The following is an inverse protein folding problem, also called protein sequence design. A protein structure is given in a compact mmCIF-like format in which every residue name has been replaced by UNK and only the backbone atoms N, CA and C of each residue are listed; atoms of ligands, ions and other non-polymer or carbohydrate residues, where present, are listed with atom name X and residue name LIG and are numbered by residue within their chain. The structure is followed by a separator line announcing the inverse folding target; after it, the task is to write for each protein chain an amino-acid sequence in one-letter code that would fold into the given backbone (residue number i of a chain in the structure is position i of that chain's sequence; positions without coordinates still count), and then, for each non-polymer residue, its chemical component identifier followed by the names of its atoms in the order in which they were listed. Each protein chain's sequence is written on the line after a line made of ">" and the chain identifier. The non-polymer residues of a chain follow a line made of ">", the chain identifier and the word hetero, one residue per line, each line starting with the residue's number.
data_IF_132691473373
#
_entry.id   IF_132691473373
#
_cell.length_a   1.000
_cell.length_b   1.000
_cell.length_c   1.000
_cell.angle_alpha   90.00
_cell.angle_beta   90.00
_cell.angle_gamma   90.00
#
_symmetry.space_group_name_H-M   'P 1'
#
loop_
_entity.id
_entity.type
_entity.pdbx_description
1 polymer ?
#
# COMPACT_ATOMS: atom_id res chain seq x y z
N UNK A 1 59.60 69.64 34.84
CA UNK A 1 59.79 68.91 33.42
C UNK A 1 58.97 67.87 33.47
N UNK A 2 59.43 67.04 34.68
CA UNK A 2 59.67 65.18 34.95
C UNK A 2 57.88 65.09 35.03
N UNK A 3 56.78 65.94 35.73
CA UNK A 3 54.99 65.25 35.69
C UNK A 3 55.22 65.46 33.94
N UNK A 4 55.31 66.77 33.28
CA UNK A 4 54.81 66.71 31.68
C UNK A 4 55.06 66.03 30.69
N UNK A 5 56.12 65.30 30.73
CA UNK A 5 56.96 64.13 30.08
C UNK A 5 56.47 62.77 30.41
N UNK A 6 55.53 62.67 31.36
CA UNK A 6 54.82 61.18 31.97
C UNK A 6 53.35 61.34 31.38
N UNK A 7 53.14 62.35 31.52
CA UNK A 7 51.82 62.49 31.18
C UNK A 7 51.23 62.81 29.76
N UNK A 8 52.50 63.15 28.65
CA UNK A 8 52.87 62.99 27.13
C UNK A 8 53.03 61.70 26.79
N UNK A 9 53.96 60.78 27.42
CA UNK A 9 53.62 59.42 27.19
C UNK A 9 53.31 58.87 27.44
N UNK A 10 52.28 58.88 28.36
CA UNK A 10 50.37 58.50 28.78
C UNK A 10 49.37 58.34 27.34
N UNK A 11 49.51 59.98 27.29
CA UNK A 11 48.16 59.96 26.13
C UNK A 11 49.12 59.41 24.49
N UNK A 12 50.18 59.55 23.93
CA UNK A 12 50.67 58.60 23.10
C UNK A 12 50.69 57.12 23.05
N UNK A 13 50.62 56.85 24.45
CA UNK A 13 50.37 55.20 24.38
C UNK A 13 48.73 54.96 24.65
N UNK A 14 48.02 55.98 24.99
CA UNK A 14 46.76 55.94 24.81
C UNK A 14 45.75 56.13 23.46
N UNK A 15 46.59 56.79 22.73
CA UNK A 15 46.56 56.90 21.16
C UNK A 15 46.75 55.45 20.18
N UNK A 16 47.21 54.58 21.00
CA UNK A 16 48.12 53.70 20.10
C UNK A 16 46.87 52.39 20.41
N UNK A 17 46.03 52.51 21.35
CA UNK A 17 45.02 51.37 21.49
C UNK A 17 43.98 51.36 20.87
N UNK A 18 44.00 52.69 20.00
CA UNK A 18 42.68 52.51 19.08
C UNK A 18 42.77 51.83 17.74
N UNK A 19 43.09 50.41 17.97
CA UNK A 19 42.96 49.72 16.69
C UNK A 19 41.91 49.05 16.19
N UNK A 20 40.93 50.36 15.77
CA UNK A 20 39.56 50.18 15.22
C UNK A 20 39.98 49.13 13.97
N UNK A 21 39.20 48.11 14.31
CA UNK A 21 39.37 46.67 13.11
C UNK A 21 38.19 47.78 12.17
N UNK A 22 39.04 47.99 11.25
CA UNK A 22 37.71 48.32 10.13
C UNK A 22 37.43 47.02 9.58
N UNK A 23 35.69 46.75 10.11
CA UNK A 23 35.21 45.91 9.12
C UNK A 23 34.82 46.47 8.25
N UNK A 24 35.00 46.07 7.26
CA UNK A 24 35.13 46.13 5.71
C UNK A 24 32.99 45.52 5.54
N UNK A 25 32.45 46.50 4.98
CA UNK A 25 31.15 46.42 4.89
C UNK A 25 31.53 46.15 3.25
N UNK A 26 30.84 45.28 2.93
CA UNK A 26 30.75 44.67 1.38
C UNK A 26 29.39 45.24 0.79
N UNK A 27 28.85 45.58 0.14
CA UNK A 27 27.42 46.01 -1.01
C UNK A 27 27.58 45.71 -1.83
N UNK A 28 27.47 44.37 -2.22
CA UNK A 28 27.22 43.64 -3.35
C UNK A 28 26.20 44.42 -3.90
N UNK A 29 26.16 44.17 -5.37
CA UNK A 29 24.40 44.39 -5.97
C UNK A 29 23.36 42.85 -5.75
N UNK A 30 22.40 42.80 -5.38
CA UNK A 30 21.90 41.35 -5.74
C UNK A 30 21.39 41.39 -6.64
N UNK A 31 22.05 39.78 -7.30
CA UNK A 31 21.40 38.77 -8.17
C UNK A 31 19.97 39.19 -8.33
N UNK A 32 19.22 39.81 -9.57
CA UNK A 32 17.63 39.78 -9.39
C UNK A 32 17.12 38.03 -9.91
N UNK A 33 16.51 37.52 -8.96
CA UNK A 33 15.47 36.21 -9.61
C UNK A 33 15.13 36.31 -11.01
N UNK A 34 15.66 35.09 -11.64
CA UNK A 34 15.02 34.86 -13.19
C UNK A 34 13.55 34.68 -13.36
N UNK A 35 12.59 35.04 -13.56
CA UNK A 35 11.03 34.72 -14.12
C UNK A 35 11.06 33.48 -14.96
N UNK A 36 12.16 32.46 -15.10
CA UNK A 36 12.07 31.37 -15.81
C UNK A 36 10.93 30.39 -15.41
N UNK A 37 10.40 29.37 -16.21
CA UNK A 37 9.40 28.62 -15.79
C UNK A 37 9.69 27.57 -15.04
N UNK A 38 9.35 27.16 -13.86
CA UNK A 38 9.84 26.12 -13.28
C UNK A 38 9.99 24.75 -13.49
N UNK A 39 11.34 24.19 -12.96
CA UNK A 39 11.72 23.07 -13.64
C UNK A 39 10.91 21.92 -13.69
N UNK A 40 10.64 21.66 -15.01
CA UNK A 40 9.83 19.96 -15.13
C UNK A 40 10.89 18.63 -15.07
N UNK A 41 10.48 18.29 -13.77
CA UNK A 41 11.49 17.37 -13.85
C UNK A 41 10.28 15.70 -14.23
N UNK A 42 11.58 14.80 -14.67
CA UNK A 42 10.56 13.39 -15.17
C UNK A 42 10.94 12.27 -14.02
N UNK A 43 9.48 12.32 -13.64
CA UNK A 43 9.30 10.96 -12.56
C UNK A 43 9.92 9.55 -13.37
N UNK A 44 11.13 8.73 -12.27
CA UNK A 44 11.46 7.39 -13.15
C UNK A 44 10.22 6.88 -11.82
N UNK A 45 9.51 5.93 -12.73
CA UNK A 45 8.80 4.63 -12.37
C UNK A 45 10.12 3.68 -11.55
N UNK A 46 9.13 3.21 -10.83
CA UNK A 46 9.49 2.21 -9.87
C UNK A 46 8.60 1.39 -9.64
N UNK A 47 9.23 -0.01 -9.58
CA UNK A 47 8.68 -1.23 -9.88
C UNK A 47 8.99 -1.85 -8.80
N UNK A 48 7.88 -2.55 -7.57
CA UNK A 48 8.31 -3.16 -6.43
C UNK A 48 7.43 -4.95 -6.36
N UNK A 49 8.11 -5.78 -6.40
CA UNK A 49 7.79 -7.40 -6.47
C UNK A 49 7.56 -7.66 -5.25
N UNK A 50 6.05 -8.79 -5.13
CA UNK A 50 5.61 -8.48 -3.69
C UNK A 50 5.02 -10.05 -3.26
N UNK A 51 5.97 -11.07 -2.95
CA UNK A 51 4.84 -12.25 -2.94
C UNK A 51 3.50 -12.43 -2.00
N UNK A 52 2.65 -12.46 -2.10
CA UNK A 52 1.05 -13.11 -1.44
C UNK A 52 1.11 -14.82 -1.37
N UNK A 53 1.00 -14.70 0.30
CA UNK A 53 0.53 -15.67 0.32
C UNK A 53 -1.04 -15.59 1.39
N UNK A 54 -1.77 -16.70 1.00
CA UNK A 54 -2.94 -16.51 1.47
C UNK A 54 -2.84 -18.07 2.18
N UNK A 55 -2.98 -18.52 3.35
CA UNK A 55 -3.41 -19.81 3.95
C UNK A 55 -4.64 -20.55 3.59
N UNK A 56 -5.25 -21.85 3.22
CA UNK A 56 -5.92 -22.40 3.67
C UNK A 56 -7.02 -22.14 5.27
N UNK A 57 -6.12 -22.47 6.28
CA UNK A 57 -6.80 -21.39 7.23
C UNK A 57 -7.45 -20.90 7.67
N UNK A 58 -6.77 -19.40 7.15
CA UNK A 58 -7.75 -17.73 6.62
C UNK A 58 -8.91 -18.35 5.90
N UNK A 59 -8.87 -19.12 5.01
CA UNK A 59 -10.20 -18.54 4.02
C UNK A 59 -11.06 -19.91 4.62
N UNK A 60 -10.42 -20.82 5.50
CA UNK A 60 -11.58 -22.17 6.66
C UNK A 60 -11.94 -20.83 7.88
N UNK A 61 -11.24 -19.85 8.51
CA UNK A 61 -11.47 -19.45 9.23
C UNK A 61 -12.75 -18.60 8.69
N UNK A 62 -12.57 -17.56 7.37
CA UNK A 62 -13.34 -16.51 7.36
C UNK A 62 -14.84 -17.57 6.77
N UNK A 63 -14.30 -18.48 6.24
CA UNK A 63 -15.60 -19.19 5.34
C UNK A 63 -16.95 -19.24 6.69
N UNK A 64 -16.14 -20.10 7.36
CA UNK A 64 -17.02 -20.45 8.81
C UNK A 64 -17.60 -19.31 9.87
N UNK A 65 -17.02 -17.80 9.90
CA UNK A 65 -17.48 -16.90 10.31
C UNK A 65 -18.54 -16.27 9.24
N UNK A 66 -18.78 -16.40 7.71
CA UNK A 66 -19.71 -16.05 7.14
C UNK A 66 -20.87 -17.14 6.66
N UNK A 67 -20.46 -18.41 7.39
CA UNK A 67 -21.41 -19.41 6.88
C UNK A 67 -21.79 -20.05 8.06
N UNK A 68 -22.50 -19.87 8.68
CA UNK A 68 -23.22 -20.45 9.95
C UNK A 68 -24.80 -20.37 9.95
N UNK A 69 -25.22 -21.46 10.71
CA UNK A 69 -26.52 -22.12 11.15
C UNK A 69 -27.05 -22.40 9.58
N UNK A 70 -28.26 -21.60 9.30
CA UNK A 70 -28.92 -21.93 7.68
C UNK A 70 -28.39 -21.15 6.94
N UNK A 71 -27.62 -21.84 6.00
CA UNK A 71 -26.57 -21.71 4.89
C UNK A 71 -27.10 -21.61 3.33
N UNK A 72 -29.05 -22.25 3.37
CA UNK A 72 -29.33 -22.35 2.21
C UNK A 72 -30.70 -22.34 2.36
N UNK A 73 -32.22 -21.67 1.68
CA UNK A 73 -33.07 -21.64 2.02
C UNK A 73 -34.37 -21.54 1.06
N UNK A 74 -34.23 -22.26 0.31
CA UNK A 74 -35.82 -22.37 -0.44
C UNK A 74 -37.32 -22.65 0.01
N UNK A 75 -38.03 -21.52 -0.34
CA UNK A 75 -39.29 -22.00 0.54
C UNK A 75 -40.32 -21.90 -0.83
N UNK A 76 -40.22 -22.02 -1.76
CA UNK A 76 -41.19 -21.95 -2.99
C UNK A 76 -41.26 -23.18 -3.57
N UNK A 77 -42.17 -23.81 -3.11
CA UNK A 77 -42.26 -25.57 -3.91
C UNK A 77 -43.19 -25.43 -5.35
N UNK A 78 -43.94 -24.32 -5.56
CA UNK A 78 -44.12 -24.52 -7.09
C UNK A 78 -43.34 -24.20 -8.37
N UNK A 79 -42.11 -24.25 -8.01
CA UNK A 79 -40.96 -23.69 -9.37
C UNK A 79 -40.58 -24.87 -9.57
N UNK A 80 -39.64 -25.32 -8.41
CA UNK A 80 -39.23 -26.87 -9.00
C UNK A 80 -39.85 -28.08 -8.31
N UNK A 81 -41.00 -27.77 -7.41
CA UNK A 81 -41.83 -28.97 -6.87
C UNK A 81 -41.04 -29.82 -5.67
N UNK A 82 -39.96 -28.50 -5.10
CA UNK A 82 -39.23 -28.64 -4.20
C UNK A 82 -38.85 -27.82 -3.14
N UNK A 83 -39.28 -27.74 -1.84
CA UNK A 83 -38.50 -26.75 -0.50
C UNK A 83 -37.52 -27.12 -0.08
N UNK A 84 -36.23 -26.12 0.29
CA UNK A 84 -34.96 -26.91 1.17
C UNK A 84 -34.89 -25.77 1.65
N UNK A 85 -34.30 -26.39 3.16
CA UNK A 85 -33.52 -25.43 4.03
C UNK A 85 -32.12 -26.42 4.80
N UNK A 86 -31.42 -25.85 4.50
CA UNK A 86 -29.75 -26.32 4.84
C UNK A 86 -29.30 -25.60 5.87
N UNK A 87 -29.16 -26.28 7.01
CA UNK A 87 -28.08 -26.12 8.00
C UNK A 87 -26.79 -26.46 7.77
N UNK A 88 -25.57 -25.61 8.04
CA UNK A 88 -24.07 -26.12 8.64
C UNK A 88 -24.59 -26.43 10.13
N UNK A 89 -23.91 -27.72 10.06
CA UNK A 89 -23.83 -28.59 11.55
C UNK A 89 -22.44 -28.53 12.47
N UNK A 90 -21.44 -27.75 11.54
CA UNK A 90 -20.28 -28.23 12.62
C UNK A 90 -19.65 -27.24 11.35
N UNK A 91 -17.91 -26.48 11.96
CA UNK A 91 -17.13 -26.28 11.09
C UNK A 91 -16.41 -26.64 9.46
N UNK A 92 -16.65 -26.02 8.60
CA UNK A 92 -16.34 -26.57 7.16
C UNK A 92 -14.82 -26.90 7.76
N UNK A 93 -13.99 -27.85 6.82
CA UNK A 93 -12.75 -28.02 6.46
C UNK A 93 -12.07 -27.79 5.31
N UNK A 94 -10.85 -27.31 4.99
CA UNK A 94 -10.16 -27.06 4.01
C UNK A 94 -9.27 -27.86 3.98
N UNK A 95 -8.92 -28.75 2.98
CA UNK A 95 -7.72 -29.18 2.39
C UNK A 95 -7.54 -28.88 1.11
N UNK A 96 -5.97 -28.96 0.32
CA UNK A 96 -5.21 -28.83 -0.99
C UNK A 96 -5.22 -30.65 -1.41
N UNK A 97 -5.65 -31.05 -1.94
CA UNK A 97 -5.87 -32.08 -2.99
C UNK A 97 -5.43 -31.86 -4.89
N UNK A 98 -4.07 -32.17 -5.55
CA UNK A 98 -3.95 -31.94 -6.89
C UNK A 98 -3.96 -30.32 -7.04
N UNK A 99 -3.70 -29.41 -6.28
CA UNK A 99 -3.72 -28.00 -6.54
C UNK A 99 -5.31 -27.53 -6.81
N UNK A 100 -6.02 -28.67 -5.74
CA UNK A 100 -7.83 -28.40 -5.65
C UNK A 100 -7.47 -27.69 -3.94
N UNK A 101 -9.05 -26.98 -4.08
CA UNK A 101 -9.47 -27.02 -2.99
C UNK A 101 -10.85 -27.83 -2.22
N UNK A 102 -10.35 -28.92 -1.41
CA UNK A 102 -10.79 -29.74 -1.00
C UNK A 102 -11.84 -29.45 0.09
N UNK A 103 -13.62 -28.87 0.35
CA UNK A 103 -14.21 -28.79 1.30
C UNK A 103 -15.16 -30.09 1.70
N UNK A 104 -14.94 -29.91 3.37
CA UNK A 104 -16.09 -30.87 3.92
C UNK A 104 -16.62 -30.38 4.68
N UNK A 105 -18.08 -30.26 4.20
CA UNK A 105 -18.95 -29.59 4.63
C UNK A 105 -20.39 -30.20 5.33
N UNK A 106 -19.86 -30.47 7.24
CA UNK A 106 -21.29 -31.36 7.29
C UNK A 106 -22.71 -30.17 7.67
N UNK A 107 -23.41 -30.81 7.26
CA UNK A 107 -24.88 -30.37 6.87
C UNK A 107 -26.14 -31.49 7.46
N UNK A 108 -27.04 -30.71 8.00
CA UNK A 108 -28.22 -31.21 8.01
C UNK A 108 -29.50 -30.17 6.86
N UNK A 109 -30.11 -31.31 6.34
CA UNK A 109 -30.85 -30.96 5.37
C UNK A 109 -32.22 -31.29 5.79
N UNK A 110 -33.78 -30.15 5.68
CA UNK A 110 -35.09 -30.50 5.29
C UNK A 110 -35.46 -30.35 3.86
N UNK A 111 -36.09 -31.07 3.39
CA UNK A 111 -36.23 -30.82 1.75
C UNK A 111 -37.89 -31.38 2.22
N UNK A 112 -38.74 -30.73 1.58
CA UNK A 112 -40.52 -31.11 1.29
C UNK A 112 -40.54 -31.21 -0.02
N UNK A 113 -41.04 -32.36 -1.05
CA UNK A 113 -40.90 -32.21 -1.99
C UNK A 113 -42.51 -32.99 -2.81
N UNK A 114 -42.87 -32.00 -3.87
CA UNK A 114 -44.24 -32.47 -4.67
C UNK A 114 -44.05 -33.83 -5.22
N UNK A 115 -44.63 -35.34 -5.44
CA UNK A 115 -44.42 -36.28 -6.13
C UNK A 115 -45.78 -36.78 -7.05
N UNK A 116 -45.80 -37.12 -7.64
CA UNK A 116 -47.32 -37.62 -8.56
C UNK A 116 -47.45 -36.84 -9.62
N UNK A 117 -48.09 -36.91 -10.23
CA UNK A 117 -49.18 -35.74 -11.50
C UNK A 117 -50.20 -35.19 -10.72
N UNK A 118 -50.23 -33.90 -11.65
CA UNK A 118 -51.49 -33.23 -10.84
C UNK A 118 -52.71 -33.80 -11.74
N UNK A 119 -52.03 -34.86 -12.88
CA UNK A 119 -53.94 -35.52 -13.23
C UNK A 119 -54.35 -36.29 -12.64
N UNK A 120 -55.29 -35.86 -12.37
CA UNK A 120 -56.68 -36.92 -11.59
C UNK A 120 -56.14 -36.49 -9.76
N UNK A 121 -55.72 -35.36 -9.34
CA UNK A 121 -55.06 -35.26 -8.17
C UNK A 121 -54.06 -35.85 -7.41
N UNK A 122 -53.75 -37.13 -7.88
CA UNK A 122 -52.62 -38.05 -7.58
C UNK A 122 -51.67 -37.52 -7.41
N UNK A 123 -51.56 -35.98 -6.75
CA UNK A 123 -50.24 -35.90 -5.87
C UNK A 123 -50.05 -35.76 -4.42
N UNK A 124 -48.80 -35.85 -3.61
CA UNK A 124 -48.70 -35.89 -2.22
C UNK A 124 -47.85 -35.14 -2.16
N UNK A 125 -47.16 -34.58 -0.96
CA UNK A 125 -45.60 -33.84 -0.37
C UNK A 125 -45.37 -34.51 0.52
N UNK A 126 -43.96 -34.66 0.73
CA UNK A 126 -43.53 -35.45 1.63
C UNK A 126 -42.30 -34.74 2.21
N UNK A 127 -42.33 -34.87 3.73
CA UNK A 127 -41.03 -34.12 4.06
C UNK A 127 -39.86 -35.16 4.76
N UNK A 128 -38.42 -34.89 4.53
CA UNK A 128 -37.48 -35.63 4.95
C UNK A 128 -36.31 -34.66 5.77
N UNK A 129 -35.95 -34.96 6.78
CA UNK A 129 -35.00 -34.67 7.51
C UNK A 129 -33.45 -35.72 6.85
N UNK A 130 -32.31 -35.13 6.10
CA UNK A 130 -31.37 -35.85 6.03
C UNK A 130 -30.04 -34.93 6.74
N UNK A 131 -29.17 -35.80 7.36
CA UNK A 131 -27.95 -35.44 8.22
C UNK A 131 -26.72 -35.73 7.38
N UNK A 132 -25.64 -35.62 6.87
CA UNK A 132 -24.21 -35.79 6.31
C UNK A 132 -23.55 -35.01 6.09
N UNK A 133 -22.85 -35.34 5.27
CA UNK A 133 -20.92 -34.75 4.96
C UNK A 133 -20.93 -34.80 3.60
N UNK A 134 -20.86 -33.56 3.14
CA UNK A 134 -20.49 -32.93 1.67
C UNK A 134 -19.68 -32.98 1.32
N UNK A 135 -18.65 -33.37 0.21
CA UNK A 135 -16.97 -32.77 -0.05
C UNK A 135 -17.24 -32.62 -1.27
N UNK A 136 -16.59 -31.01 -1.59
CA UNK A 136 -16.49 -30.38 -2.71
C UNK A 136 -14.88 -30.43 -3.03
N UNK A 137 -14.66 -30.40 -4.35
CA UNK A 137 -13.60 -30.51 -4.80
C UNK A 137 -13.25 -28.81 -5.53
N UNK A 138 -12.69 -27.97 -5.46
CA UNK A 138 -13.10 -26.38 -5.88
C UNK A 138 -11.35 -25.97 -6.64
N UNK A 139 -11.63 -26.05 -8.10
CA UNK A 139 -10.68 -25.45 -9.01
C UNK A 139 -10.81 -23.49 -8.49
N UNK A 140 -9.24 -23.53 -8.11
CA UNK A 140 -9.28 -21.95 -8.01
C UNK A 140 -8.97 -20.52 -9.05
N UNK A 141 -9.33 -19.50 -9.03
CA UNK A 141 -8.52 -18.96 -9.90
C UNK A 141 -8.70 -17.24 -9.18
N UNK A 142 -7.90 -16.11 -9.74
CA UNK A 142 -8.16 -15.14 -9.43
C UNK A 142 -9.10 -14.25 -10.80
N UNK A 143 -9.84 -13.69 -10.21
CA UNK A 143 -10.83 -12.75 -11.53
C UNK A 143 -10.92 -11.47 -10.21
N UNK A 144 -10.79 -9.94 -11.01
CA UNK A 144 -11.24 -8.55 -10.37
C UNK A 144 -11.06 -8.91 -9.06
N UNK A 145 -9.29 -9.19 -8.52
CA UNK A 145 -9.63 -8.94 -6.74
C UNK A 145 -10.33 -9.94 -6.26
N UNK A 146 -10.54 -10.98 -6.63
CA UNK A 146 -11.11 -11.54 -6.24
C UNK A 146 -10.89 -13.47 -6.20
N UNK A 147 -10.53 -14.17 -5.43
CA UNK A 147 -10.56 -15.87 -5.54
C UNK A 147 -11.94 -16.13 -5.63
N UNK A 148 -12.16 -16.75 -7.06
CA UNK A 148 -13.23 -16.95 -7.22
C UNK A 148 -13.24 -18.85 -7.36
N UNK A 149 -13.92 -19.54 -7.01
CA UNK A 149 -13.66 -21.04 -7.05
C UNK A 149 -14.76 -21.77 -8.28
N UNK A 150 -14.49 -22.79 -8.38
CA UNK A 150 -15.90 -23.58 -8.90
C UNK A 150 -15.88 -24.67 -8.55
N UNK A 151 -16.74 -24.85 -8.13
CA UNK A 151 -16.97 -26.54 -7.01
C UNK A 151 -17.42 -27.15 -7.18
N UNK A 152 -17.21 -28.27 -7.37
CA UNK A 152 -16.97 -30.11 -8.03
C UNK A 152 -18.19 -30.74 -7.11
N UNK A 153 -19.38 -31.21 -6.72
CA UNK A 153 -19.44 -32.47 -5.79
C UNK A 153 -18.73 -34.08 -5.91
N UNK A 154 -17.92 -33.65 -5.06
CA UNK A 154 -16.77 -35.37 -5.05
C UNK A 154 -17.83 -35.79 -4.56
N UNK A 155 -18.47 -36.19 -3.30
CA UNK A 155 -19.03 -37.23 -2.43
C UNK A 155 -20.35 -36.45 -1.79
N UNK A 156 -20.84 -37.52 -1.40
CA UNK A 156 -21.68 -37.01 -0.22
C UNK A 156 -22.13 -37.94 0.48
N UNK A 157 -21.56 -38.07 1.86
CA UNK A 157 -21.75 -39.50 2.44
C UNK A 157 -23.00 -39.38 3.85
N UNK A 158 -23.85 -40.00 4.06
CA UNK A 158 -24.90 -40.00 4.67
C UNK A 158 -24.60 -40.48 6.11
N UNK A 159 -24.83 -39.38 7.45
CA UNK A 159 -24.41 -40.26 8.53
C UNK A 159 -25.48 -40.97 8.73
N UNK A 160 -26.98 -41.90 8.12
CA UNK A 160 -27.60 -42.29 8.60
C UNK A 160 -28.49 -42.35 7.08
N UNK A 161 -29.02 -43.73 6.38
CA UNK A 161 -29.48 -44.06 5.31
C UNK A 161 -30.92 -43.42 5.49
N UNK A 162 -30.86 -42.66 4.01
CA UNK A 162 -31.84 -42.28 4.15
C UNK A 162 -33.41 -42.91 4.22
N UNK A 163 -34.14 -42.94 4.82
CA UNK A 163 -35.46 -44.05 5.02
C UNK A 163 -36.67 -43.01 5.46
N UNK A 164 -38.03 -43.49 5.00
CA UNK A 164 -38.95 -43.17 5.57
C UNK A 164 -39.93 -44.40 6.70
N UNK A 165 -40.60 -43.75 7.33
CA UNK A 165 -41.41 -44.96 8.17
C UNK A 165 -42.88 -45.31 7.45
N UNK A 166 -42.91 -46.19 7.04
CA UNK A 166 -43.72 -46.81 6.41
C UNK A 166 -44.50 -48.38 7.05
N UNK A 167 -45.78 -47.77 7.71
CA UNK A 167 -46.59 -49.08 8.26
C UNK A 167 -45.71 -49.52 9.16
N UNK A 168 -44.71 -48.36 9.98
CA UNK A 168 -43.82 -48.95 11.01
C UNK A 168 -42.42 -49.60 10.84
N UNK A 169 -42.56 -49.83 9.33
CA UNK A 169 -40.88 -50.12 8.68
C UNK A 169 -40.71 -48.94 8.08
N UNK A 170 -38.81 -48.70 8.65
CA UNK A 170 -37.95 -48.07 7.46
C UNK A 170 -37.63 -48.29 6.14
N UNK A 171 -38.43 -47.74 5.35
CA UNK A 171 -37.90 -48.16 3.96
C UNK A 171 -37.12 -46.94 3.58
N UNK A 172 -36.08 -47.57 2.82
CA UNK A 172 -35.28 -46.93 2.15
C UNK A 172 -35.63 -45.63 0.79
N UNK A 173 -35.32 -44.77 1.17
CA UNK A 173 -35.69 -43.91 0.18
C UNK A 173 -34.75 -43.20 -0.95
N UNK A 174 -33.42 -44.08 -1.10
CA UNK A 174 -32.37 -43.54 -1.37
C UNK A 174 -32.67 -43.18 -3.44
N UNK A 175 -33.23 -43.93 -3.38
CA UNK A 175 -33.68 -43.87 -5.09
C UNK A 175 -34.44 -42.74 -5.05
N UNK A 176 -35.39 -42.37 -4.18
CA UNK A 176 -36.26 -40.91 -4.77
C UNK A 176 -35.26 -39.92 -4.50
N UNK A 177 -34.52 -39.19 -3.69
CA UNK A 177 -33.44 -38.84 -3.34
C UNK A 177 -32.31 -38.06 -4.34
N UNK A 178 -31.78 -39.07 -4.89
CA UNK A 178 -30.79 -39.37 -6.35
C UNK A 178 -31.27 -37.96 -7.17
N UNK A 179 -32.40 -38.18 -7.66
CA UNK A 179 -32.81 -37.27 -8.60
C UNK A 179 -32.70 -35.92 -8.22
N UNK A 180 -33.28 -35.56 -6.57
CA UNK A 180 -33.29 -33.79 -6.38
C UNK A 180 -31.77 -33.93 -5.73
N UNK A 181 -30.77 -34.43 -5.14
CA UNK A 181 -29.46 -34.04 -5.21
C UNK A 181 -28.78 -33.91 -6.10
N UNK A 182 -29.30 -34.26 -7.47
CA UNK A 182 -28.71 -33.02 -8.47
C UNK A 182 -28.79 -31.49 -8.68
N UNK A 183 -29.94 -31.27 -8.41
CA UNK A 183 -30.49 -30.31 -8.26
C UNK A 183 -30.02 -29.29 -6.98
N UNK A 184 -29.52 -30.35 -5.78
CA UNK A 184 -28.72 -29.93 -4.55
C UNK A 184 -27.62 -29.36 -4.98
N UNK A 185 -27.06 -30.38 -5.60
CA UNK A 185 -25.62 -30.51 -5.79
C UNK A 185 -25.45 -28.67 -6.40
N UNK A 186 -26.40 -28.58 -7.53
CA UNK A 186 -25.26 -27.65 -7.89
C UNK A 186 -25.99 -26.03 -7.42
N UNK A 187 -27.07 -26.15 -6.45
CA UNK A 187 -27.40 -24.86 -5.39
C UNK A 187 -26.54 -24.73 -4.25
N UNK A 188 -25.94 -26.39 -3.32
CA UNK A 188 -24.96 -25.71 -2.22
C UNK A 188 -23.54 -25.25 -3.35
N UNK A 189 -22.86 -25.49 -4.35
CA UNK A 189 -21.70 -25.54 -4.58
C UNK A 189 -21.57 -23.99 -5.08
N UNK A 190 -23.03 -23.35 -5.98
CA UNK A 190 -23.01 -22.07 -5.96
C UNK A 190 -22.85 -21.33 -4.59
N UNK A 191 -23.56 -21.90 -3.64
CA UNK A 191 -23.78 -20.72 -2.32
C UNK A 191 -22.08 -20.92 -1.89
N UNK A 192 -21.34 -22.14 -1.60
CA UNK A 192 -20.28 -22.05 -1.17
C UNK A 192 -19.21 -21.33 -2.30
N UNK A 193 -19.39 -21.51 -3.48
CA UNK A 193 -18.38 -20.48 -4.53
C UNK A 193 -18.43 -19.10 -4.34
N UNK A 194 -19.59 -18.74 -4.09
CA UNK A 194 -20.50 -17.13 -3.57
C UNK A 194 -19.81 -17.14 -2.46
N UNK A 195 -19.59 -17.80 -0.96
CA UNK A 195 -19.32 -17.51 -0.07
C UNK A 195 -17.72 -17.38 -0.15
N UNK A 196 -16.91 -18.13 -0.33
CA UNK A 196 -15.66 -17.76 -0.62
C UNK A 196 -15.05 -16.92 -1.64
N UNK A 197 -15.98 -16.15 -2.52
CA UNK A 197 -15.69 -15.44 -3.55
C UNK A 197 -16.29 -13.82 -2.53
N UNK A 198 -16.82 -13.73 -1.67
CA UNK A 198 -16.78 -13.19 -0.97
C UNK A 198 -15.63 -12.69 0.09
N UNK A 199 -15.34 -13.95 0.84
CA UNK A 199 -14.44 -14.25 1.50
C UNK A 199 -12.82 -13.56 1.57
N UNK A 200 -13.22 -13.75 0.57
CA UNK A 200 -11.58 -13.78 -0.70
C UNK A 200 -11.74 -12.18 -1.42
N UNK A 201 -12.31 -11.10 -1.02
CA UNK A 201 -12.70 -9.72 -1.84
C UNK A 201 -11.13 -9.31 -0.73
N UNK A 202 -9.97 -8.96 -1.65
CA UNK A 202 -8.87 -8.16 -0.98
C UNK A 202 -8.73 -6.76 -1.50
N UNK A 203 -9.82 -6.73 -2.12
CA UNK A 203 -9.70 -5.22 -2.67
C UNK A 203 -9.17 -4.04 -1.67
N UNK A 204 -10.38 -4.08 -0.83
CA UNK A 204 -10.42 -2.75 0.21
C UNK A 204 -9.40 -3.06 1.23
N UNK A 205 -8.92 -4.43 1.47
CA UNK A 205 -7.51 -4.25 2.19
C UNK A 205 -6.19 -3.91 1.13
N UNK A 206 -5.94 -3.94 0.28
CA UNK A 206 -4.60 -3.87 -0.89
C UNK A 206 -5.01 -2.42 -0.92
N UNK A 207 -6.12 -2.03 -1.02
CA UNK A 207 -6.37 -0.06 -0.60
C UNK A 207 -5.88 0.08 0.21
N UNK A 208 -6.31 0.03 1.13
CA UNK A 208 -5.94 0.06 2.40
C UNK A 208 -4.64 0.08 2.96
N UNK A 209 -3.91 -0.67 2.26
CA UNK A 209 -2.46 -0.62 2.49
C UNK A 209 -1.68 0.14 1.60
N UNK A 210 -2.29 0.38 0.24
CA UNK A 210 -1.79 1.40 -0.72
C UNK A 210 -1.76 3.13 -0.26
N UNK A 211 -3.29 3.08 0.37
CA UNK A 211 -3.21 4.80 1.32
C UNK A 211 -2.07 4.74 2.31
N UNK A 212 -2.15 3.58 3.17
CA UNK A 212 -1.37 3.61 4.42
C UNK A 212 0.20 4.49 3.55
N UNK A 213 0.66 3.18 2.45
CA UNK A 213 2.01 3.21 2.09
C UNK A 213 1.90 4.82 1.29
N UNK A 214 0.70 5.27 0.87
CA UNK A 214 1.21 6.50 0.23
C UNK A 214 0.86 7.99 0.98
N UNK A 215 0.54 7.72 2.40
CA UNK A 215 0.82 8.49 3.62
C UNK A 215 2.05 9.28 3.46
N UNK A 216 2.46 10.35 3.41
CA UNK A 216 3.88 11.07 3.62
C UNK A 216 4.34 10.88 4.76
N UNK A 217 5.83 10.50 5.15
CA UNK A 217 6.17 10.15 6.47
C UNK A 217 7.61 11.16 6.71
N UNK A 218 8.06 11.60 7.59
CA UNK A 218 8.91 12.11 7.65
C UNK A 218 10.27 11.11 7.85
N UNK A 219 11.10 11.54 7.00
CA UNK A 219 12.59 10.87 7.10
C UNK A 219 13.68 11.17 7.60
N UNK A 220 13.58 12.72 8.16
CA UNK A 220 14.61 13.16 8.60
C UNK A 220 14.02 14.35 9.05
N UNK A 221 13.94 14.81 10.80
CA UNK A 221 13.62 15.92 11.41
C UNK A 221 14.42 17.10 10.98
N UNK A 222 15.85 16.78 10.74
CA UNK A 222 17.34 17.94 10.49
C UNK A 222 16.65 18.73 9.79
N UNK A 223 16.34 17.90 8.42
CA UNK A 223 16.29 18.39 6.71
C UNK A 223 15.22 18.64 6.58
N UNK A 224 13.61 18.36 7.71
CA UNK A 224 12.88 18.51 7.49
C UNK A 224 11.93 17.56 5.78
N UNK A 225 12.65 16.03 5.63
CA UNK A 225 12.38 15.29 4.62
C UNK A 225 11.48 14.55 4.59
N UNK A 226 10.42 14.69 4.01
CA UNK A 226 9.17 13.58 3.81
C UNK A 226 9.43 12.89 2.27
N UNK A 227 9.37 11.29 2.93
CA UNK A 227 9.03 10.52 1.85
C UNK A 227 7.76 10.15 1.25
N UNK A 228 7.68 10.38 -0.18
CA UNK A 228 5.92 10.18 -1.20
C UNK A 228 5.96 9.02 -1.93
N UNK A 229 5.15 8.03 -1.65
CA UNK A 229 5.00 6.91 -3.06
C UNK A 229 2.94 7.48 -3.20
N UNK A 230 3.55 7.33 -4.56
CA UNK A 230 2.70 7.65 -5.65
C UNK A 230 2.13 6.28 -6.15
N UNK A 231 0.97 5.21 -5.78
CA UNK A 231 0.60 4.03 -6.63
C UNK A 231 0.42 4.34 -7.89
N UNK A 232 0.65 3.51 -8.56
CA UNK A 232 0.10 3.95 -10.42
C UNK A 232 -0.82 3.02 -11.08
N UNK A 233 -0.15 1.97 -11.16
CA UNK A 233 -0.40 0.27 -11.24
C UNK A 233 -0.35 -0.73 -10.60
N UNK A 234 -1.23 -1.72 -10.58
CA UNK A 234 -0.88 -2.88 -9.57
C UNK A 234 -1.31 -4.00 -10.10
N UNK A 235 0.02 -5.06 -10.88
CA UNK A 235 -0.02 -6.07 -11.15
C UNK A 235 -0.29 -7.61 -10.54
N UNK A 236 -0.35 -8.48 -10.88
CA UNK A 236 -0.71 -9.88 -9.98
C UNK A 236 -0.38 -10.64 -11.16
N UNK A 237 0.11 -12.16 -10.73
CA UNK A 237 0.26 -13.35 -11.21
C UNK A 237 -1.14 -13.92 -11.26
N UNK A 238 -0.95 -15.21 -11.85
CA UNK A 238 -2.55 -16.13 -11.46
C UNK A 238 -1.73 -16.76 -10.14
N UNK A 239 -3.01 -17.20 -9.00
CA UNK A 239 -2.58 -17.50 -8.36
C UNK A 239 -2.62 -19.34 -7.97
N UNK A 240 -1.55 -19.92 -7.37
CA UNK A 240 -1.05 -21.28 -7.66
C UNK A 240 -1.66 -21.67 -6.19
N UNK A 241 -2.00 -22.85 -5.60
CA UNK A 241 -2.51 -23.31 -4.60
C UNK A 241 -1.40 -24.85 -4.61
N UNK A 242 -0.33 -24.74 -3.44
CA UNK A 242 -0.04 -25.94 -3.10
C UNK A 242 0.44 -25.76 -1.48
N UNK A 243 0.73 -26.82 -0.80
CA UNK A 243 0.99 -27.31 0.29
C UNK A 243 0.08 -26.57 1.23
N UNK A 244 -1.27 -26.29 0.88
CA UNK A 244 -2.10 -25.69 1.67
C UNK A 244 -1.78 -23.96 1.95
N UNK A 245 -1.30 -23.36 0.95
CA UNK A 245 -1.23 -21.86 0.67
C UNK A 245 -1.35 -21.72 -0.94
N UNK A 246 -2.45 -20.74 -1.12
CA UNK A 246 -2.48 -19.78 -2.29
C UNK A 246 -0.95 -18.69 -2.58
N UNK A 247 -0.85 -18.92 -3.31
CA UNK A 247 0.48 -18.04 -4.01
C UNK A 247 0.16 -17.31 -4.90
N UNK A 248 0.68 -16.32 -4.91
CA UNK A 248 0.43 -15.13 -6.11
C UNK A 248 1.62 -13.97 -6.45
N UNK A 249 2.12 -13.82 -7.03
CA UNK A 249 2.98 -12.59 -6.98
C UNK A 249 2.11 -11.25 -7.53
N UNK A 250 2.38 -9.80 -6.81
CA UNK A 250 2.16 -8.47 -7.30
C UNK A 250 3.15 -8.09 -7.40
N UNK A 251 2.88 -7.26 -8.42
CA UNK A 251 3.49 -5.92 -8.49
C UNK A 251 3.10 -4.19 -8.63
N UNK A 252 3.58 -3.68 -7.98
CA UNK A 252 3.18 -2.09 -7.92
C UNK A 252 4.17 -1.40 -8.72
N UNK A 253 3.93 -0.67 -9.44
CA UNK A 253 4.49 -0.07 -10.11
C UNK A 253 3.69 1.69 -9.73
N UNK A 254 4.66 2.42 -9.02
CA UNK A 254 4.38 3.67 -8.76
C UNK A 254 5.95 4.96 -8.33
N UNK A 255 5.23 5.89 -8.34
CA UNK A 255 5.99 7.06 -8.64
C UNK A 255 6.99 7.07 -6.61
N UNK A 256 8.63 7.68 -6.55
CA UNK A 256 8.89 7.76 -5.07
C UNK A 256 9.61 8.94 -5.40
N UNK A 257 9.27 9.53 -4.45
CA UNK A 257 9.61 10.96 -4.30
C UNK A 257 9.91 11.62 -3.01
N UNK A 258 11.10 12.22 -2.87
CA UNK A 258 11.37 12.66 -1.14
C UNK A 258 11.51 14.06 -1.82
N UNK A 259 11.00 14.95 -0.30
CA UNK A 259 10.22 16.19 -0.54
C UNK A 259 11.14 17.23 0.52
N UNK A 260 11.51 18.39 0.53
CA UNK A 260 12.14 18.82 1.58
C UNK A 260 11.26 20.15 1.91
N UNK A 261 11.19 19.91 3.32
CA UNK A 261 9.88 21.57 3.72
C UNK A 261 8.32 21.29 4.53
N UNK A 262 7.72 21.39 4.17
CA UNK A 262 6.13 21.17 4.49
C UNK A 262 6.08 20.00 4.44
N UNK A 263 5.22 19.00 5.01
CA UNK A 263 4.59 17.81 4.43
C UNK A 263 3.24 18.15 3.47
N UNK A 264 3.69 17.03 2.30
CA UNK A 264 3.16 16.89 1.56
C UNK A 264 2.12 16.48 1.59
N UNK A 265 0.80 16.75 0.72
CA UNK A 265 -0.74 15.93 1.00
C UNK A 265 -0.51 14.58 0.12
N UNK A 266 -1.24 13.26 0.77
CA UNK A 266 -1.69 12.62 0.20
C UNK A 266 -2.02 12.27 -1.05
N UNK A 267 -1.52 12.02 -2.07
CA UNK A 267 -1.99 11.88 -3.60
C UNK A 267 -2.91 10.79 -3.67
N UNK A 268 -2.81 9.76 -3.30
CA UNK A 268 -3.79 8.32 -3.50
C UNK A 268 -5.29 8.87 -3.39
N UNK A 269 -5.51 8.33 -4.58
CA UNK A 269 -7.02 8.24 -5.44
C UNK A 269 -7.04 6.47 -5.41
N UNK A 270 -7.98 5.51 -4.91
CA UNK A 270 -8.51 3.91 -4.73
C UNK A 270 -9.23 4.21 -6.32
N UNK A 271 -9.81 5.25 -7.00
CA UNK A 271 -10.62 4.82 -7.97
C UNK A 271 -9.48 4.66 -9.68
N UNK A 272 -8.46 5.04 -9.19
CA UNK A 272 -6.99 5.41 -10.55
C UNK A 272 -6.45 3.76 -10.38
N UNK A 273 -6.63 3.03 -9.11
CA UNK A 273 -5.90 1.38 -9.10
C UNK A 273 -6.43 0.49 -9.97
N UNK A 274 -6.12 0.13 -10.81
CA UNK A 274 -6.76 -1.20 -11.05
C UNK A 274 -5.59 -2.60 -11.22
N UNK A 275 -5.93 -3.76 -11.05
CA UNK A 275 -5.26 -4.53 -10.77
C UNK A 275 -4.88 -5.28 -12.39
N UNK A 276 -4.35 -5.27 -12.66
CA UNK A 276 -3.76 -5.80 -14.40
C UNK A 276 -3.18 -7.33 -13.99
N UNK A 277 -3.75 -8.33 -14.47
CA UNK A 277 -3.33 -9.39 -14.86
C UNK A 277 -1.96 -9.63 -15.61
N UNK A 278 -0.97 -9.88 -15.58
CA UNK A 278 0.61 -10.77 -15.73
C UNK A 278 0.72 -12.11 -15.55
N UNK A 279 1.67 -12.64 -16.75
CA UNK A 279 1.98 -13.96 -16.98
C UNK A 279 3.07 -14.17 -15.64
N UNK A 280 3.74 -13.62 -16.05
CA UNK A 280 5.38 -13.89 -14.65
C UNK A 280 5.88 -12.23 -14.65
N UNK A 281 5.90 -12.13 -12.98
CA UNK A 281 6.59 -10.65 -12.38
C UNK A 281 7.94 -10.79 -12.40
N UNK A 282 8.82 -9.47 -12.91
CA UNK A 282 9.99 -9.72 -12.95
C UNK A 282 10.74 -9.59 -11.34
N UNK A 283 12.29 -10.96 -11.09
CA UNK A 283 12.61 -10.85 -9.54
C UNK A 283 12.78 -9.62 -9.13
N UNK A 284 13.41 -8.60 -10.38
CA UNK A 284 13.69 -7.79 -9.94
C UNK A 284 12.89 -6.12 -9.11
N UNK A 285 13.62 -5.74 -8.19
CA UNK A 285 12.70 -4.76 -7.59
C UNK A 285 13.60 -3.69 -8.14
N UNK A 286 12.70 -2.60 -8.81
CA UNK A 286 13.38 -1.11 -9.32
C UNK A 286 13.38 -0.02 -8.02
N UNK A 287 13.72 0.73 -7.78
CA UNK A 287 13.39 1.76 -6.90
C UNK A 287 13.99 2.95 -7.68
N UNK A 288 13.56 3.86 -7.91
CA UNK A 288 13.83 5.47 -8.42
C UNK A 288 13.37 6.36 -7.48
N UNK A 289 14.13 7.33 -6.90
CA UNK A 289 13.69 8.09 -5.96
C UNK A 289 14.28 9.96 -6.44
N UNK A 290 13.10 10.48 -6.65
CA UNK A 290 13.22 11.86 -6.87
C UNK A 290 13.12 12.70 -6.02
N UNK A 291 14.54 13.17 -5.45
CA UNK A 291 14.45 14.40 -4.48
C UNK A 291 13.84 15.56 -5.25
N UNK A 292 12.86 16.05 -4.51
CA UNK A 292 12.33 17.86 -4.97
C UNK A 292 12.68 18.87 -3.98
N UNK A 293 13.50 20.10 -3.49
CA UNK A 293 12.77 20.82 -2.96
C UNK A 293 12.98 22.27 -3.91
N UNK A 294 12.00 22.92 -2.82
CA UNK A 294 11.83 24.26 -3.22
C UNK A 294 12.96 25.36 -2.80
N UNK A 295 13.44 26.52 -3.58
CA UNK A 295 14.18 27.45 -3.27
C UNK A 295 14.22 27.84 -1.84
N UNK A 296 12.42 27.88 -1.27
CA UNK A 296 12.55 28.75 -0.21
C UNK A 296 12.71 27.57 1.01
N UNK A 297 12.45 25.91 0.21
CA UNK A 297 12.45 25.61 1.62
C UNK A 297 13.69 24.93 1.83
N UNK A 298 14.69 24.74 0.88
CA UNK A 298 16.23 24.88 1.07
C UNK A 298 17.05 25.96 1.63
N UNK A 299 16.32 27.34 1.35
CA UNK A 299 17.22 28.05 1.85
C UNK A 299 17.18 28.28 3.69
N UNK A 300 15.80 27.79 4.36
CA UNK A 300 15.16 27.92 5.53
C UNK A 300 16.03 26.72 6.27
N UNK A 301 16.48 25.39 5.34
CA UNK A 301 17.25 24.30 5.83
C UNK A 301 18.77 24.59 5.54
N UNK A 302 18.98 25.16 4.86
CA UNK A 302 20.14 25.39 4.86
C UNK A 302 21.04 27.11 5.77
N UNK A 303 20.03 27.79 6.44
CA UNK A 303 20.16 28.58 7.25
C UNK A 303 20.00 28.19 8.44
N UNK A 304 19.10 27.78 9.29
CA UNK A 304 19.11 26.16 10.22
C UNK A 304 20.35 25.40 10.38
N UNK A 305 20.90 24.97 9.10
CA UNK A 305 22.61 23.86 9.72
C UNK A 305 23.58 24.67 9.69
N UNK A 306 23.43 25.90 8.86
CA UNK A 306 24.59 27.19 9.06
C UNK A 306 25.01 28.31 9.66
N UNK A 307 23.38 28.50 10.27
CA UNK A 307 23.58 29.85 11.24
C UNK A 307 24.21 29.66 12.40
N UNK A 308 25.15 30.27 13.00
CA UNK A 308 26.03 30.70 13.60
C UNK A 308 27.46 29.95 13.49
N UNK A 309 26.95 29.20 11.78
CA UNK A 309 28.89 28.68 12.42
C UNK A 309 29.95 29.71 11.77
N UNK A 310 31.02 29.30 12.19
CA UNK A 310 32.06 30.09 11.90
C UNK A 310 33.28 29.61 10.90
N UNK A 311 33.53 30.51 9.90
CA UNK A 311 34.38 29.72 9.47
C UNK A 311 36.26 30.73 9.01
N UNK A 312 37.02 30.25 9.31
CA UNK A 312 38.23 31.04 9.61
C UNK A 312 39.37 30.63 7.89
N UNK A 313 39.65 31.79 7.69
CA UNK A 313 40.71 31.08 6.98
C UNK A 313 42.40 32.39 7.48
N UNK A 314 43.21 31.92 7.83
CA UNK A 314 43.94 32.66 8.56
C UNK A 314 43.99 33.22 10.18
N UNK A 315 43.56 34.76 9.67
CA UNK A 315 43.42 35.86 11.06
C UNK A 315 41.89 36.01 10.45
N UNK A 316 41.12 35.92 9.17
CA UNK A 316 40.03 36.45 9.16
C UNK A 316 39.08 34.99 9.79
N UNK A 317 37.52 35.95 10.11
CA UNK A 317 36.50 34.49 10.23
C UNK A 317 35.51 35.45 10.20
N UNK A 318 34.56 34.67 9.60
CA UNK A 318 33.32 34.92 9.34
C UNK A 318 32.31 34.26 10.13
N UNK A 319 30.72 34.35 10.57
CA UNK A 319 30.00 33.74 10.92
C UNK A 319 28.68 34.25 10.16
N UNK A 320 28.29 32.44 9.47
CA UNK A 320 26.93 32.96 8.93
C UNK A 320 25.52 32.87 9.32
N UNK A 321 24.99 34.19 9.37
CA UNK A 321 23.64 34.46 10.01
C UNK A 321 22.20 34.17 9.30
N UNK A 322 22.37 34.24 7.95
CA UNK A 322 21.46 33.50 6.90
C UNK A 322 22.03 33.20 5.81
N UNK A 323 21.22 31.87 4.97
CA UNK A 323 21.66 31.73 3.74
C UNK A 323 19.74 31.47 2.74
N UNK A 324 20.58 32.38 1.71
CA UNK A 324 18.90 32.81 0.65
C UNK A 324 19.53 31.76 -0.43
N UNK A 325 18.65 31.02 -0.93
CA UNK A 325 19.07 30.46 -2.52
C UNK A 325 17.79 30.90 -3.24
N UNK A 326 18.27 31.13 -4.94
CA UNK A 326 17.19 31.35 -5.85
C UNK A 326 17.75 31.13 -7.37
N UNK A 327 17.21 30.96 -7.79
CA UNK A 327 17.43 30.63 -9.57
C UNK A 327 17.65 32.27 -10.07
N UNK A 328 18.88 32.02 -11.21
CA UNK A 328 19.02 32.94 -12.14
C UNK A 328 19.40 32.09 -13.24
N UNK A 329 19.71 32.54 -14.47
CA UNK A 329 19.93 32.41 -15.89
C UNK A 329 20.16 30.93 -15.92
N UNK A 330 19.69 30.16 -15.27
CA UNK A 330 19.91 28.29 -14.92
C UNK A 330 21.09 28.37 -13.74
N UNK A 331 21.20 29.26 -13.67
CA UNK A 331 22.34 29.07 -11.92
C UNK A 331 21.50 28.87 -10.88
N UNK A 332 22.37 28.38 -9.70
CA UNK A 332 21.79 28.99 -8.22
C UNK A 332 22.68 30.21 -7.66
N UNK A 333 21.59 30.87 -7.14
CA UNK A 333 22.67 31.80 -6.56
C UNK A 333 22.30 31.50 -4.97
N UNK A 334 23.48 31.88 -4.22
CA UNK A 334 23.73 31.52 -2.49
C UNK A 334 24.25 32.59 -2.42
N UNK A 335 23.33 33.21 -1.37
CA UNK A 335 23.49 34.59 -0.85
C UNK A 335 23.57 34.19 0.88
N UNK A 336 24.59 34.65 1.11
CA UNK A 336 25.79 34.11 2.70
C UNK A 336 25.17 35.52 3.25
N UNK A 337 24.32 35.64 4.06
CA UNK A 337 24.47 37.25 5.45
C UNK A 337 25.88 36.42 6.16
N UNK A 338 26.54 37.32 6.46
CA UNK A 338 27.53 37.52 7.14
C UNK A 338 28.36 38.37 8.20
N UNK A 339 28.56 38.14 9.33
CA UNK A 339 29.01 39.22 10.12
C UNK A 339 30.50 38.49 10.98
N UNK A 340 31.49 39.60 10.88
CA UNK A 340 33.27 39.40 11.66
C UNK A 340 33.77 39.83 11.05
N UNK A 341 35.01 39.55 10.20
CA UNK A 341 35.49 40.42 9.12
C UNK A 341 35.40 40.79 8.11
N UNK A 342 34.13 40.51 7.30
CA UNK A 342 33.15 40.71 6.50
C UNK A 342 32.11 41.09 6.86
N UNK A 343 31.42 41.88 6.82
CA UNK A 343 30.02 42.10 6.89
C UNK A 343 28.72 42.58 5.91
N UNK A 344 28.17 41.86 5.84
CA UNK A 344 27.06 42.04 4.34
C UNK A 344 26.44 40.74 3.57
N UNK A 345 26.27 40.91 2.54
CA UNK A 345 25.91 39.57 1.57
C UNK A 345 26.96 39.34 0.92
N UNK A 346 27.02 38.64 0.60
CA UNK A 346 28.15 37.54 -0.23
C UNK A 346 27.16 36.77 -1.09
N UNK A 347 27.38 37.39 -2.80
CA UNK A 347 27.24 36.44 -3.30
C UNK A 347 27.70 35.29 -4.35
N UNK A 348 27.27 33.96 -4.52
CA UNK A 348 27.96 33.19 -4.78
C UNK A 348 27.16 32.61 -5.86
N UNK A 349 27.45 32.22 -7.16
CA UNK A 349 26.89 31.60 -8.67
C UNK A 349 27.45 30.54 -8.70
N UNK A 350 26.86 29.43 -9.05
CA UNK A 350 27.29 27.96 -9.67
C UNK A 350 26.17 27.13 -10.04
N UNK A 351 26.41 25.87 -10.29
CA UNK A 351 26.35 24.97 -10.93
C UNK A 351 25.70 23.82 -10.23
N UNK A 352 24.69 23.52 -8.97
CA UNK A 352 24.55 22.42 -8.66
C UNK A 352 24.61 21.04 -8.95
N UNK A 353 25.44 20.35 -8.84
CA UNK A 353 25.53 19.07 -9.39
C UNK A 353 25.52 17.63 -8.37
N UNK A 354 25.32 16.35 -8.37
CA UNK A 354 24.95 15.88 -7.39
C UNK A 354 26.15 14.58 -7.90
N UNK A 355 26.97 14.05 -7.21
CA UNK A 355 27.70 12.70 -7.00
C UNK A 355 27.40 11.78 -6.19
N UNK A 356 26.60 10.68 -7.46
CA UNK A 356 25.93 9.68 -6.89
C UNK A 356 26.76 8.50 -6.11
N UNK A 357 28.43 8.53 -6.25
CA UNK A 357 29.14 7.67 -5.28
C UNK A 357 29.68 8.68 -4.35
N UNK A 358 29.84 9.60 -3.77
CA UNK A 358 30.02 10.49 -2.65
C UNK A 358 28.31 10.55 -1.64
N UNK A 359 28.07 10.51 -2.65
CA UNK A 359 26.15 11.32 -2.34
C UNK A 359 26.14 12.61 -2.09
N UNK A 360 27.45 13.66 -2.17
CA UNK A 360 27.41 15.05 -1.69
C UNK A 360 27.18 16.03 -2.87
N UNK A 361 26.36 17.12 -2.50
CA UNK A 361 26.02 18.15 -3.64
C UNK A 361 27.32 18.94 -3.62
N UNK A 362 27.48 18.82 -5.08
CA UNK A 362 28.92 20.03 -5.09
C UNK A 362 28.42 20.93 -6.44
N UNK A 363 29.24 21.80 -6.45
CA UNK A 363 29.20 23.23 -7.88
C UNK A 363 30.02 23.27 -8.65
N UNK A 364 29.61 22.98 -10.39
CA UNK A 364 30.41 23.16 -10.76
C UNK A 364 30.19 24.94 -11.43
N UNK A 365 31.59 25.47 -12.04
CA UNK A 365 31.55 26.65 -12.14
C UNK A 365 30.89 27.51 -10.77
N UNK A 366 31.74 27.77 -9.93
CA UNK A 366 31.63 28.49 -8.62
C UNK A 366 32.47 29.41 -8.82
N UNK A 367 31.36 30.74 -8.43
CA UNK A 367 32.01 32.33 -8.91
C UNK A 367 30.99 33.08 -7.72
N UNK A 368 31.71 34.23 -7.50
CA UNK A 368 31.49 35.61 -6.96
C UNK A 368 30.93 36.47 -7.46
N UNK A 369 30.02 37.36 -6.90
CA UNK A 369 29.40 38.34 -7.74
C UNK A 369 29.27 39.21 -7.10
#
# INVERSE_FOLDING_TARGET
>A
MKTFTVLTLICITFLTLISCGTTKKIEALKPSPSNDAPVVYKNKTSFVAMPVEITLKEIEHQLNKNLSGLIYNDSVLNDDKTEMKIWKTAPIKLTEKNGNIVSVIPLKIWAKFKYGTDFMGLNDTREINLNGTITLNSKTHLTNWKLSTNSKLEDFEWSESPSILVAGKNVPITYIINPTLSIFKSKISRKIDKAIDESCDFKQHVLTVLEKLSTPFLTSEQYETWFKMVPMELYVTDAKLAKSKITMNMGLKCNMQTMVGQQPKNGFDASKITLKPIASIPDNTTASVVAVSTYESASKIVTKNFQGQEFASGSRKIVVQKVDLWQKDGKMIIALDVLGSINGTIYLVGIPNYNPITKEIYFDQMDYV
#
